data_IF_147987024331
#
_entry.id   IF_147987024331
#
_cell.length_a   1.000
_cell.length_b   1.000
_cell.length_c   1.000
_cell.angle_alpha   90.00
_cell.angle_beta   90.00
_cell.angle_gamma   90.00
#
_symmetry.space_group_name_H-M   'P 1'
#
loop_
_entity.id
_entity.type
_entity.pdbx_description
1 polymer ?
#
# COMPACT_ATOMS: atom_id res chain seq x y z
N UNK A 1 -35.69 -1.80 1.83
CA UNK A 1 -34.60 -1.09 1.68
C UNK A 1 -34.03 -2.49 2.24
N UNK A 2 -32.32 -2.85 1.51
CA UNK A 2 -31.30 -3.80 1.51
C UNK A 2 -31.51 -4.58 0.61
N UNK A 3 -30.31 -4.17 -0.69
CA UNK A 3 -29.98 -4.76 -1.94
C UNK A 3 -28.71 -4.31 -2.10
N UNK A 4 -27.17 -5.42 -1.71
CA UNK A 4 -25.85 -5.61 -2.23
C UNK A 4 -25.18 -4.63 -2.07
N UNK A 5 -24.56 -4.54 -1.16
CA UNK A 5 -22.58 -4.29 -1.33
C UNK A 5 -22.07 -5.64 -1.99
N UNK A 6 -22.15 -5.77 -3.04
CA UNK A 6 -21.78 -7.19 -3.83
C UNK A 6 -19.90 -7.26 -3.35
N UNK A 7 -19.82 -8.11 -2.42
CA UNK A 7 -18.29 -8.55 -2.49
C UNK A 7 -17.60 -8.24 -4.12
N UNK A 8 -16.84 -7.33 -4.28
CA UNK A 8 -16.08 -6.97 -5.44
C UNK A 8 -15.30 -8.40 -5.64
N UNK A 9 -15.78 -9.40 -6.41
CA UNK A 9 -14.70 -10.23 -6.85
C UNK A 9 -13.90 -9.80 -8.07
N UNK A 10 -13.03 -8.86 -7.41
CA UNK A 10 -11.68 -8.80 -8.33
C UNK A 10 -11.05 -9.87 -9.17
N UNK A 11 -11.53 -10.08 -10.40
CA UNK A 11 -10.46 -10.67 -10.89
C UNK A 11 -9.07 -10.17 -10.51
N UNK A 12 -8.07 -11.22 -9.87
CA UNK A 12 -6.56 -10.83 -9.86
C UNK A 12 -6.32 -10.79 -10.86
N UNK A 13 -6.15 -9.79 -11.76
CA UNK A 13 -5.47 -9.57 -12.88
C UNK A 13 -4.05 -10.13 -12.35
N UNK A 14 -3.25 -10.76 -12.78
CA UNK A 14 -1.72 -11.05 -12.16
C UNK A 14 -1.05 -10.09 -12.22
N UNK A 15 -0.87 -9.47 -12.70
CA UNK A 15 -0.22 -8.43 -12.89
C UNK A 15 -0.54 -7.26 -11.79
N UNK A 16 -1.70 -7.32 -11.01
CA UNK A 16 -2.01 -6.53 -10.10
C UNK A 16 -1.67 -7.23 -8.37
N UNK A 17 -0.88 -8.46 -8.48
CA UNK A 17 -0.59 -8.82 -7.42
C UNK A 17 0.36 -8.53 -7.10
N UNK A 18 1.61 -8.15 -8.30
CA UNK A 18 2.49 -7.89 -7.48
C UNK A 18 2.87 -6.61 -6.89
N UNK A 19 2.13 -5.28 -7.27
CA UNK A 19 2.00 -4.14 -6.03
C UNK A 19 1.16 -4.45 -4.74
N UNK A 20 0.63 -5.26 -4.95
CA UNK A 20 -0.32 -5.36 -3.46
C UNK A 20 0.71 -6.59 -2.78
N UNK A 21 1.19 -7.37 -2.98
CA UNK A 21 2.26 -8.09 -1.94
C UNK A 21 3.44 -6.94 -2.30
N UNK A 22 4.01 -6.62 -2.60
CA UNK A 22 4.74 -5.01 -2.07
C UNK A 22 4.39 -4.68 -1.18
N UNK A 23 3.36 -3.69 -1.57
CA UNK A 23 2.32 -3.37 -0.42
C UNK A 23 2.28 -3.43 0.73
N UNK A 24 1.55 -4.77 0.83
CA UNK A 24 1.61 -6.17 2.34
C UNK A 24 2.74 -5.81 3.06
N UNK A 25 3.84 -6.37 2.46
CA UNK A 25 5.17 -6.01 3.29
C UNK A 25 6.14 -5.37 3.27
N UNK A 26 5.62 -4.30 2.64
CA UNK A 26 6.03 -2.55 3.11
C UNK A 26 5.39 -2.42 4.66
N UNK A 27 3.89 -2.63 4.47
CA UNK A 27 3.69 -2.61 5.80
C UNK A 27 3.68 -2.93 6.88
N UNK A 28 3.55 -4.78 6.77
CA UNK A 28 4.81 -4.97 7.75
C UNK A 28 5.78 -4.91 8.36
N UNK A 29 6.73 -4.38 7.46
CA UNK A 29 7.77 -3.93 7.80
C UNK A 29 8.13 -2.50 8.26
N UNK A 30 6.94 -1.28 8.33
CA UNK A 30 6.47 -0.41 9.14
C UNK A 30 6.15 -0.81 10.36
N UNK A 31 5.36 -2.16 10.60
CA UNK A 31 4.46 -2.54 12.06
C UNK A 31 6.16 -2.86 12.89
N UNK A 32 7.03 -3.48 12.06
CA UNK A 32 8.07 -3.80 12.91
C UNK A 32 8.80 -2.96 12.95
N UNK A 33 8.88 -2.08 12.56
CA UNK A 33 9.63 -0.74 12.71
C UNK A 33 9.34 0.00 14.12
N UNK A 34 8.03 0.05 13.96
CA UNK A 34 7.52 1.19 14.70
C UNK A 34 7.59 0.42 16.27
N UNK A 35 7.26 -1.04 15.94
CA UNK A 35 6.98 -2.10 17.21
C UNK A 35 8.45 -1.65 17.86
N UNK A 36 9.59 -1.66 17.22
CA UNK A 36 10.78 -1.86 17.67
C UNK A 36 11.35 -0.34 18.47
N UNK A 37 10.67 1.21 17.84
CA UNK A 37 10.72 1.88 18.53
C UNK A 37 10.14 2.12 19.96
N UNK A 38 9.38 1.67 20.34
CA UNK A 38 8.49 0.87 21.64
C UNK A 38 9.32 0.44 22.24
N UNK A 39 10.37 -0.79 22.04
CA UNK A 39 11.11 -1.67 22.71
C UNK A 39 12.06 -0.86 23.47
N UNK A 40 12.93 -0.46 22.62
CA UNK A 40 14.37 0.70 22.39
C UNK A 40 13.66 1.71 23.45
N UNK A 41 14.73 1.57 24.38
CA UNK A 41 14.37 3.09 25.24
C UNK A 41 14.88 4.67 24.42
N UNK A 42 13.78 5.13 23.38
CA UNK A 42 14.55 5.93 22.85
C UNK A 42 14.02 7.64 23.37
N UNK A 43 15.06 8.43 22.89
CA UNK A 43 14.04 9.91 23.57
C UNK A 43 12.52 10.13 22.78
N UNK A 44 12.12 10.93 23.43
CA UNK A 44 10.39 11.27 22.82
C UNK A 44 10.12 11.57 21.19
N UNK A 45 11.70 12.42 21.09
CA UNK A 45 11.38 12.97 19.53
C UNK A 45 11.35 12.01 18.40
N UNK A 46 12.80 10.88 19.18
CA UNK A 46 12.61 9.91 18.04
C UNK A 46 12.04 8.90 18.02
N UNK A 47 10.75 8.71 18.76
CA UNK A 47 9.78 8.08 18.86
C UNK A 47 8.63 8.53 18.29
N UNK A 48 8.48 9.92 18.13
CA UNK A 48 7.48 10.58 17.24
C UNK A 48 7.63 10.28 15.92
N UNK A 49 8.85 10.69 15.24
CA UNK A 49 9.29 10.46 14.10
C UNK A 49 9.21 9.02 13.92
N UNK A 50 9.87 8.26 14.40
CA UNK A 50 9.84 7.33 14.53
C UNK A 50 7.86 6.13 14.15
N UNK A 51 7.11 7.47 14.38
CA UNK A 51 5.79 7.08 14.20
C UNK A 51 5.08 7.72 13.18
N UNK A 52 5.63 8.94 12.92
CA UNK A 52 5.28 9.61 12.02
C UNK A 52 5.81 9.48 10.35
N UNK A 53 7.14 8.83 10.01
CA UNK A 53 7.69 8.49 9.05
C UNK A 53 7.03 7.53 8.52
N UNK A 54 6.75 6.39 8.96
CA UNK A 54 6.12 5.23 9.01
C UNK A 54 4.58 5.28 8.28
N UNK A 55 4.13 6.38 9.06
CA UNK A 55 2.49 6.76 8.90
C UNK A 55 2.64 7.29 7.34
N UNK A 56 3.61 8.47 7.52
CA UNK A 56 3.44 9.15 5.73
C UNK A 56 3.77 7.98 4.64
N UNK A 57 4.72 7.12 4.73
CA UNK A 57 4.95 6.13 3.81
C UNK A 57 4.14 5.35 3.31
N UNK A 58 3.67 4.91 4.12
CA UNK A 58 2.10 3.84 4.42
C UNK A 58 1.00 4.56 3.39
N UNK A 59 0.61 6.04 3.80
CA UNK A 59 0.35 7.11 2.68
C UNK A 59 0.34 7.13 0.89
N UNK A 60 1.92 6.97 1.04
CA UNK A 60 2.41 7.24 -0.39
C UNK A 60 2.35 5.75 -0.80
N UNK A 61 2.35 4.69 -0.27
CA UNK A 61 2.43 3.85 -0.52
C UNK A 61 1.05 3.18 -0.90
N UNK A 62 0.15 3.29 -0.53
CA UNK A 62 -1.56 3.64 -0.85
C UNK A 62 -1.69 4.22 -2.20
N UNK A 63 -1.36 5.25 -2.18
CA UNK A 63 -1.60 6.14 -3.35
C UNK A 63 -0.82 5.56 -4.18
N UNK A 64 0.39 5.04 -4.76
CA UNK A 64 0.50 4.64 -5.56
C UNK A 64 0.19 3.33 -6.16
N UNK A 65 -0.05 2.22 -5.34
CA UNK A 65 -1.22 1.09 -5.44
C UNK A 65 -2.31 1.64 -5.73
N UNK A 66 -2.63 2.78 -5.45
CA UNK A 66 -4.62 3.38 -6.21
C UNK A 66 -4.08 3.37 -8.01
N UNK A 67 -2.81 4.14 -7.87
CA UNK A 67 -2.73 5.25 -9.63
C UNK A 67 -2.50 3.64 -10.37
N UNK A 68 -1.61 2.65 -9.60
CA UNK A 68 -1.39 1.29 -10.14
C UNK A 68 -2.50 0.97 -10.73
N UNK A 69 -3.67 0.77 -9.70
CA UNK A 69 -5.07 -0.48 -9.97
C UNK A 69 -5.80 0.54 -10.93
N UNK A 70 -5.44 2.29 -11.02
CA UNK A 70 -6.20 2.93 -12.20
C UNK A 70 -5.29 2.61 -13.76
N UNK A 71 -4.17 2.81 -13.63
CA UNK A 71 -3.64 2.46 -14.89
C UNK A 71 -4.00 1.27 -15.64
N UNK A 72 -3.67 -0.02 -14.91
CA UNK A 72 -4.24 -1.07 -15.65
C UNK A 72 -5.73 -1.65 -15.61
N UNK A 73 -6.56 -0.81 -14.64
CA UNK A 73 -7.65 -0.80 -15.70
C UNK A 73 -8.10 0.31 -16.19
N UNK A 74 -7.85 1.41 -16.66
CA UNK A 74 -8.26 2.46 -18.02
C UNK A 74 -7.46 1.72 -18.87
N UNK A 75 -6.38 0.66 -19.09
CA UNK A 75 -6.34 0.52 -20.03
C UNK A 75 -5.27 1.17 -20.88
N UNK A 76 -4.97 2.63 -20.72
CA UNK A 76 -3.84 3.49 -21.05
C UNK A 76 -2.32 2.92 -21.15
N UNK A 77 -2.05 1.81 -20.17
CA UNK A 77 -0.76 0.93 -20.04
C UNK A 77 -0.55 -0.34 -21.56
N UNK A 78 -1.28 -0.32 -22.21
CA UNK A 78 -1.59 -1.80 -23.37
C UNK A 78 -1.30 -0.78 -24.30
N UNK A 79 -0.80 0.39 -24.81
CA UNK A 79 -0.84 1.23 -25.87
C UNK A 79 0.67 1.77 -25.53
N UNK A 80 1.51 1.45 -25.15
CA UNK A 80 2.52 1.23 -24.91
C UNK A 80 3.49 -0.05 -25.74
N UNK A 81 2.39 -1.03 -25.74
CA UNK A 81 2.94 -2.64 -26.57
C UNK A 81 3.01 -2.20 -28.10
N UNK A 82 2.72 -1.24 -28.85
CA UNK A 82 2.49 -0.54 -30.03
C UNK A 82 3.86 -0.20 -30.58
N UNK A 83 5.57 -0.18 -29.83
CA UNK A 83 6.51 0.17 -30.48
C UNK A 83 7.26 -1.17 -30.17
#
# INVERSE_FOLDING_TARGET
MIKKAEGGRRHLDKRLVAPIVITAFLIVYFLIFAGLCFVLPMPLWAKWTGLIVPMALIGVSLFVLVERIKEVRSGEEDDLSQY
#
